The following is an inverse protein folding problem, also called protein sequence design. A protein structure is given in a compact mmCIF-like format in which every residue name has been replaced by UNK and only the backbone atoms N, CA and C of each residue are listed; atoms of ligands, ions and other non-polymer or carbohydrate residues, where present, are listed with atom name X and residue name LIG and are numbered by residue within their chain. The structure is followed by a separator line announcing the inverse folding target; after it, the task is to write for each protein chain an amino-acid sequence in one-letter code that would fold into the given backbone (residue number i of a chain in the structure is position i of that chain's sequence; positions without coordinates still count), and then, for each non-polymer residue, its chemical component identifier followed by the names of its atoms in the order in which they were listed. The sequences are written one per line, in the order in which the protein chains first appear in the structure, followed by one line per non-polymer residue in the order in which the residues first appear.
data_IF_573167753823
#
_entry.id   IF_573167753823
#
_cell.length_a   1.000
_cell.length_b   1.000
_cell.length_c   1.000
_cell.angle_alpha   90.00
_cell.angle_beta   90.00
_cell.angle_gamma   90.00
#
_symmetry.space_group_name_H-M   'P 1'
#
loop_
_entity.id
_entity.type
_entity.pdbx_description
1 polymer ?
#
# COMPACT_ATOMS: atom_id res chain seq x y z
N UNK A 1 -29.59 13.94 -4.04
CA UNK A 1 -28.86 15.02 -2.57
C UNK A 1 -27.49 14.19 -2.20
N UNK A 2 -28.04 12.35 -2.06
CA UNK A 2 -26.81 11.94 -1.48
C UNK A 2 -26.25 11.47 -2.59
N UNK A 3 -26.23 11.01 -4.61
CA UNK A 3 -25.63 11.65 -5.73
C UNK A 3 -24.73 12.38 -5.89
N UNK A 4 -25.62 13.36 -5.34
CA UNK A 4 -24.73 14.91 -5.33
C UNK A 4 -23.10 15.20 -4.24
N UNK A 5 -23.94 14.59 -3.13
CA UNK A 5 -22.63 14.16 -2.49
C UNK A 5 -21.39 13.02 -2.97
N UNK A 6 -21.93 12.00 -3.72
CA UNK A 6 -20.85 11.07 -4.01
C UNK A 6 -19.78 11.56 -5.22
N UNK A 7 -21.25 12.30 -6.12
CA UNK A 7 -20.92 13.19 -7.33
C UNK A 7 -19.36 14.29 -6.97
N UNK A 8 -19.49 14.95 -5.91
CA UNK A 8 -18.62 15.94 -5.32
C UNK A 8 -17.70 15.44 -5.25
N UNK A 9 -17.19 14.24 -5.03
CA UNK A 9 -15.98 13.68 -4.43
C UNK A 9 -14.99 13.67 -5.91
N UNK A 10 -15.59 13.47 -7.00
CA UNK A 10 -15.05 13.45 -8.08
C UNK A 10 -14.27 14.99 -8.56
N UNK A 11 -13.90 16.21 -7.38
CA UNK A 11 -13.77 17.33 -7.63
C UNK A 11 -12.16 16.81 -8.01
N UNK A 12 -11.62 17.79 -9.04
CA UNK A 12 -10.39 17.97 -9.77
C UNK A 12 -9.78 19.55 -9.93
N UNK A 13 -10.58 19.97 -9.06
CA UNK A 13 -10.33 21.69 -8.93
C UNK A 13 -11.11 22.51 -9.08
N UNK A 14 -13.00 22.19 -9.25
CA UNK A 14 -13.95 23.19 -9.84
C UNK A 14 -14.68 23.66 -8.30
N UNK A 15 -14.35 24.47 -8.17
CA UNK A 15 -15.04 25.76 -7.19
C UNK A 15 -16.93 25.09 -6.76
N UNK A 16 -17.20 24.33 -7.66
CA UNK A 16 -18.91 24.17 -7.99
C UNK A 16 -19.07 23.15 -7.54
N UNK A 17 -18.16 21.89 -7.49
CA UNK A 17 -17.79 20.62 -6.79
C UNK A 17 -17.49 20.74 -5.29
N UNK A 18 -16.64 21.74 -4.79
CA UNK A 18 -16.70 21.81 -2.93
C UNK A 18 -18.24 22.50 -2.66
N UNK A 19 -18.37 23.52 -3.03
CA UNK A 19 -19.62 24.28 -2.81
C UNK A 19 -20.85 22.93 -2.55
N UNK A 20 -21.08 21.91 -3.51
CA UNK A 20 -21.61 21.13 -3.48
C UNK A 20 -21.84 19.81 -2.62
N UNK A 21 -20.34 19.34 -2.14
CA UNK A 21 -20.16 18.60 -1.32
C UNK A 21 -20.37 19.25 0.41
N UNK A 22 -19.97 20.85 0.33
CA UNK A 22 -20.85 21.13 1.46
C UNK A 22 -22.09 21.31 1.83
N UNK A 23 -22.83 21.76 0.71
CA UNK A 23 -24.39 21.90 0.66
C UNK A 23 -25.07 20.50 1.13
N UNK A 24 -24.38 19.65 0.00
CA UNK A 24 -24.95 18.31 0.39
C UNK A 24 -25.07 17.41 1.55
N UNK A 25 -23.52 17.53 2.06
CA UNK A 25 -23.27 17.28 3.77
C UNK A 25 -23.67 17.58 4.51
N UNK A 26 -24.26 19.08 4.55
CA UNK A 26 -24.89 19.47 5.78
C UNK A 26 -26.39 19.39 5.93
N UNK A 27 -26.95 19.17 4.33
CA UNK A 27 -28.14 19.01 4.53
C UNK A 27 -28.94 17.51 4.22
N UNK A 28 -27.96 16.47 4.40
CA UNK A 28 -28.24 14.82 4.33
C UNK A 28 -27.79 15.04 6.18
N UNK A 29 -27.01 15.36 6.62
CA UNK A 29 -26.80 15.44 8.17
C UNK A 29 -28.19 15.55 8.76
N UNK A 30 -28.87 17.13 8.21
CA UNK A 30 -30.35 17.34 9.08
C UNK A 30 -31.16 16.18 8.31
N UNK A 31 -31.39 15.93 7.20
CA UNK A 31 -32.30 15.29 7.00
C UNK A 31 -32.36 13.47 7.84
N UNK A 32 -31.29 12.95 8.22
CA UNK A 32 -30.88 11.62 8.81
C UNK A 32 -32.00 11.61 9.90
N UNK A 33 -32.21 12.30 11.08
CA UNK A 33 -33.45 12.05 11.76
C UNK A 33 -34.37 12.44 11.35
N UNK A 34 -34.74 12.46 9.96
CA UNK A 34 -36.43 12.50 9.42
C UNK A 34 -36.13 10.89 8.80
N UNK A 35 -35.01 10.12 8.33
CA UNK A 35 -35.42 9.16 7.62
C UNK A 35 -35.83 7.33 8.10
N UNK A 36 -36.21 7.28 7.08
CA UNK A 36 -36.45 5.58 7.63
C UNK A 36 -35.25 5.17 7.89
N UNK A 37 -35.16 4.18 9.16
CA UNK A 37 -33.80 3.77 10.50
C UNK A 37 -33.25 3.52 8.71
N UNK A 38 -33.63 2.16 7.97
CA UNK A 38 -32.46 1.79 7.05
C UNK A 38 -31.84 2.84 6.20
N UNK A 39 -32.85 3.62 5.48
CA UNK A 39 -32.22 4.89 5.03
C UNK A 39 -31.15 5.58 5.22
N UNK A 40 -31.90 6.32 6.79
CA UNK A 40 -30.89 7.00 7.35
C UNK A 40 -29.83 6.43 8.10
N UNK A 41 -29.31 4.79 8.31
CA UNK A 41 -27.77 4.11 8.51
C UNK A 41 -27.25 4.42 7.12
N UNK A 42 -27.88 3.99 5.80
CA UNK A 42 -27.18 4.50 5.03
C UNK A 42 -26.49 5.37 4.19
N UNK A 43 -27.09 6.73 4.70
CA UNK A 43 -26.94 8.18 4.03
C UNK A 43 -25.77 8.51 5.53
N UNK A 44 -26.22 8.00 6.63
CA UNK A 44 -24.59 8.29 7.66
C UNK A 44 -23.65 7.37 7.35
N UNK A 45 -23.97 6.60 6.82
CA UNK A 45 -22.33 5.33 6.48
C UNK A 45 -21.48 5.88 5.20
N UNK A 46 -22.42 6.40 4.39
CA UNK A 46 -22.37 6.94 3.06
C UNK A 46 -21.56 8.53 3.02
N UNK A 47 -21.82 9.14 4.16
CA UNK A 47 -20.82 10.44 4.46
C UNK A 47 -19.90 10.14 4.95
N UNK A 48 -19.47 8.89 5.78
CA UNK A 48 -18.66 9.16 6.21
C UNK A 48 -17.62 8.45 5.94
N UNK A 49 -18.16 7.44 4.66
CA UNK A 49 -17.34 6.93 3.74
C UNK A 49 -17.90 7.06 2.12
N UNK A 50 -17.11 7.93 1.66
CA UNK A 50 -18.42 8.48 0.36
C UNK A 50 -17.56 7.24 -0.99
N UNK A 51 -18.24 6.67 -1.76
CA UNK A 51 -17.53 5.88 -3.05
C UNK A 51 -16.44 5.95 -3.49
N UNK A 52 -16.09 7.13 -3.69
CA UNK A 52 -14.84 7.80 -4.48
C UNK A 52 -13.41 7.27 -3.63
N UNK A 53 -13.62 7.27 -2.17
CA UNK A 53 -12.39 7.38 -1.03
C UNK A 53 -12.52 6.02 -0.17
N UNK A 54 -13.41 5.28 -0.85
CA UNK A 54 -13.65 4.09 -0.02
C UNK A 54 -13.07 3.11 -0.76
N UNK A 55 -13.62 1.76 -0.04
CA UNK A 55 -12.88 0.63 -0.87
C UNK A 55 -13.88 -0.02 -1.08
N UNK A 56 -14.34 -0.56 -2.62
CA UNK A 56 -15.48 -0.90 -3.45
C UNK A 56 -15.98 -1.83 -2.63
N UNK A 57 -15.34 -2.82 -2.04
CA UNK A 57 -15.95 -4.03 -1.47
C UNK A 57 -16.81 -3.80 0.13
N UNK A 58 -16.08 -2.91 0.65
CA UNK A 58 -17.17 -2.12 1.79
C UNK A 58 -18.25 -1.93 1.55
N UNK A 59 -18.41 -0.91 0.50
CA UNK A 59 -19.60 0.07 0.10
C UNK A 59 -20.48 -1.19 -0.70
N UNK A 60 -19.93 -2.23 -1.79
CA UNK A 60 -20.99 -3.00 -1.63
C UNK A 60 -21.56 -4.03 -0.74
N UNK A 61 -20.48 -4.12 -0.01
CA UNK A 61 -21.25 -5.14 1.86
C UNK A 61 -22.09 -3.94 2.11
N UNK A 62 -22.61 -2.89 2.29
CA UNK A 62 -23.05 -1.92 3.23
C UNK A 62 -24.66 -1.55 2.33
N UNK A 63 -23.59 -1.30 0.46
CA UNK A 63 -25.31 -1.39 -0.34
C UNK A 63 -25.90 -2.70 -0.58
N UNK A 64 -25.34 -3.54 -0.01
CA UNK A 64 -26.35 -4.78 -0.17
C UNK A 64 -27.10 -4.73 1.13
N UNK A 65 -26.66 -4.55 2.55
CA UNK A 65 -27.55 -4.84 3.58
C UNK A 65 -28.41 -3.78 3.29
N UNK A 66 -28.68 -2.39 2.52
CA UNK A 66 -29.61 -1.70 2.43
C UNK A 66 -30.67 -2.26 1.84
N UNK A 67 -30.07 -2.85 0.59
CA UNK A 67 -31.12 -3.18 -0.41
C UNK A 67 -31.90 -4.47 0.29
N UNK A 68 -31.38 -5.44 1.20
CA UNK A 68 -32.06 -6.21 2.11
C UNK A 68 -32.97 -5.82 2.73
N UNK A 69 -32.99 -4.56 3.04
CA UNK A 69 -33.90 -3.91 3.74
C UNK A 69 -35.27 -2.84 3.15
N UNK A 70 -35.09 -3.67 1.76
CA UNK A 70 -36.26 -2.58 1.11
C UNK A 70 -37.14 -3.46 1.09
N UNK A 71 -38.51 -2.58 0.78
CA UNK A 71 -39.58 -3.54 0.92
C UNK A 71 -40.00 -4.23 -0.69
N UNK A 72 -39.15 -3.82 -1.23
CA UNK A 72 -39.03 -4.28 -2.98
C UNK A 72 -37.68 -4.91 -3.10
N UNK A 73 -37.83 -5.97 -3.17
CA UNK A 73 -36.31 -6.92 -3.43
C UNK A 73 -36.14 -7.32 -4.76
N UNK A 74 -34.63 -7.37 -5.33
CA UNK A 74 -34.32 -8.40 -6.51
C UNK A 74 -33.80 -9.03 -5.84
N UNK A 75 -34.65 -10.30 -5.68
CA UNK A 75 -33.52 -11.10 -5.04
C UNK A 75 -32.55 -12.28 -5.93
N UNK A 76 -32.38 -12.00 -7.43
CA UNK A 76 -31.53 -11.99 -8.09
C UNK A 76 -30.26 -11.63 -8.19
N UNK A 77 -30.04 -10.19 -8.00
CA UNK A 77 -29.17 -9.14 -7.23
C UNK A 77 -28.90 -9.50 -6.41
N UNK A 78 -29.49 -9.91 -5.31
CA UNK A 78 -28.87 -10.35 -4.12
C UNK A 78 -28.05 -11.33 -3.90
N UNK A 79 -28.84 -12.58 -4.43
CA UNK A 79 -27.86 -13.95 -4.66
C UNK A 79 -26.78 -14.19 -6.01
N UNK A 80 -26.78 -13.01 -6.39
CA UNK A 80 -25.79 -12.96 -7.49
C UNK A 80 -24.46 -12.28 -6.34
N UNK A 81 -24.65 -11.12 -5.58
CA UNK A 81 -23.54 -10.65 -4.54
C UNK A 81 -23.39 -11.58 -3.37
N UNK A 82 -24.26 -12.20 -3.24
CA UNK A 82 -23.89 -13.24 -1.85
C UNK A 82 -22.96 -14.09 -2.72
N UNK A 83 -23.55 -14.82 -4.11
CA UNK A 83 -22.65 -16.47 -4.31
C UNK A 83 -21.29 -15.54 -4.63
N UNK A 84 -21.15 -13.70 -5.04
CA UNK A 84 -19.84 -13.22 -5.50
C UNK A 84 -18.63 -13.14 -3.81
N UNK A 85 -19.20 -12.72 -3.05
CA UNK A 85 -18.67 -12.63 -1.83
C UNK A 85 -18.06 -13.66 -1.28
N UNK A 86 -18.99 -15.01 -1.19
CA UNK A 86 -18.37 -16.18 -1.02
C UNK A 86 -17.35 -16.96 -1.72
N UNK A 87 -17.66 -16.55 -3.16
CA UNK A 87 -16.28 -17.27 -4.05
C UNK A 87 -15.03 -15.99 -4.05
N UNK A 88 -14.90 -14.80 -3.70
CA UNK A 88 -13.72 -13.87 -3.49
C UNK A 88 -13.36 -14.51 -2.04
N UNK A 89 -14.44 -14.77 -1.00
CA UNK A 89 -13.76 -15.24 0.64
C UNK A 89 -13.16 -16.28 0.37
N UNK A 90 -13.73 -17.41 -0.27
CA UNK A 90 -13.16 -18.82 -0.28
C UNK A 90 -11.53 -18.74 -1.20
N UNK A 91 -11.43 -18.00 -2.21
CA UNK A 91 -9.86 -17.64 -2.94
C UNK A 91 -9.14 -16.87 -1.90
N UNK A 92 -9.44 -15.27 -1.42
CA UNK A 92 -8.68 -14.99 -0.68
C UNK A 92 -8.24 -15.94 0.56
N UNK A 93 -9.28 -16.83 1.15
CA UNK A 93 -8.87 -17.64 2.04
C UNK A 93 -7.76 -18.71 2.02
N UNK A 94 -7.58 -19.22 0.50
CA UNK A 94 -6.51 -19.82 -0.44
C UNK A 94 -4.90 -19.19 -0.12
N UNK A 95 -4.83 -17.47 -0.54
CA UNK A 95 -4.30 -17.20 -1.17
C UNK A 95 -3.60 -16.88 0.54
N UNK A 96 -4.12 -16.06 1.69
CA UNK A 96 -3.65 -16.36 2.72
C UNK A 96 -3.06 -17.38 2.96
N UNK A 97 -3.57 -18.56 2.98
CA UNK A 97 -2.75 -20.25 3.54
C UNK A 97 -1.55 -20.14 2.96
N UNK A 98 -1.77 -19.93 1.63
CA UNK A 98 -0.24 -20.10 1.05
C UNK A 98 1.01 -18.85 1.03
N UNK A 99 0.59 -17.52 1.18
CA UNK A 99 1.43 -16.31 1.91
C UNK A 99 2.04 -16.87 3.18
N UNK A 100 1.25 -17.28 4.28
CA UNK A 100 1.05 -17.68 5.10
C UNK A 100 2.24 -18.52 5.57
N UNK A 101 2.00 -20.05 4.52
CA UNK A 101 3.21 -21.32 4.56
C UNK A 101 4.35 -20.74 4.14
N UNK A 102 4.62 -19.59 2.82
CA UNK A 102 5.68 -18.80 2.25
C UNK A 102 6.38 -17.94 3.18
N UNK A 103 5.68 -17.81 4.58
CA UNK A 103 6.67 -16.46 5.15
C UNK A 103 6.89 -17.19 6.52
N UNK A 104 5.96 -18.41 6.76
CA UNK A 104 7.07 -19.16 7.59
C UNK A 104 7.70 -20.09 7.34
N UNK A 105 8.23 -20.09 6.12
CA UNK A 105 9.39 -21.52 5.70
C UNK A 105 10.41 -20.65 5.03
N UNK A 106 10.20 -18.90 5.15
CA UNK A 106 11.39 -17.98 5.03
C UNK A 106 12.41 -17.64 6.36
N UNK A 107 11.04 -18.03 7.83
CA UNK A 107 12.09 -18.01 8.95
C UNK A 107 12.37 -16.62 9.54
N UNK A 108 11.99 -15.50 8.43
CA UNK A 108 12.72 -14.00 8.89
C UNK A 108 11.96 -13.53 10.26
N UNK A 109 10.77 -14.04 10.76
CA UNK A 109 10.11 -13.66 11.56
C UNK A 109 10.54 -13.73 13.33
N UNK A 110 11.49 -14.83 13.13
CA UNK A 110 12.33 -15.55 14.01
C UNK A 110 13.55 -15.39 14.05
N UNK A 111 14.50 -14.73 12.94
CA UNK A 111 15.76 -13.86 12.63
C UNK A 111 15.61 -12.72 13.25
N UNK A 112 14.43 -12.27 12.98
CA UNK A 112 14.52 -10.40 13.77
C UNK A 112 13.26 -10.32 14.62
N UNK A 113 13.45 -10.78 15.65
CA UNK A 113 12.23 -10.28 16.51
C UNK A 113 11.60 -9.54 16.83
N UNK A 114 12.58 -8.14 16.51
CA UNK A 114 12.21 -7.02 16.63
C UNK A 114 11.22 -6.59 15.25
N UNK A 115 11.45 -6.82 14.00
CA UNK A 115 10.44 -6.50 13.04
C UNK A 115 8.76 -7.10 13.19
N UNK A 116 8.23 -6.31 12.56
CA UNK A 116 6.79 -6.62 12.39
C UNK A 116 6.38 -8.12 12.25
N UNK A 117 5.48 -8.66 12.56
CA UNK A 117 5.35 -10.09 11.79
C UNK A 117 3.63 -10.34 11.45
N UNK A 118 3.61 -9.38 10.68
CA UNK A 118 2.01 -9.01 10.57
C UNK A 118 1.22 -9.50 8.92
N UNK A 119 1.87 -10.50 8.39
CA UNK A 119 1.93 -10.76 6.68
C UNK A 119 0.21 -11.18 6.46
N UNK A 120 -0.85 -11.10 7.78
CA UNK A 120 -2.29 -10.51 7.00
C UNK A 120 -2.71 -9.19 6.77
N UNK A 121 -1.77 -8.48 7.80
CA UNK A 121 -2.15 -6.98 7.36
C UNK A 121 -1.32 -6.82 5.78
N UNK A 122 -0.69 -7.04 5.73
CA UNK A 122 0.02 -7.02 4.77
C UNK A 122 -0.62 -7.15 3.34
N UNK A 123 -0.93 -8.75 3.48
CA UNK A 123 -2.12 -9.25 2.41
C UNK A 123 -3.27 -8.21 2.14
N UNK A 124 -3.67 -7.34 2.91
CA UNK A 124 -5.06 -6.72 2.75
C UNK A 124 -4.61 -5.88 1.82
N UNK A 125 -3.36 -5.31 1.16
CA UNK A 125 -3.10 -4.89 0.41
C UNK A 125 -3.39 -4.59 -1.26
N UNK A 126 -2.78 -5.81 -1.04
CA UNK A 126 -3.07 -6.28 -2.35
C UNK A 126 -4.61 -6.92 -2.85
N UNK A 127 -5.04 -7.57 -1.51
CA UNK A 127 -6.79 -7.90 -1.39
C UNK A 127 -7.80 -6.61 -1.78
N UNK A 128 -7.03 -5.33 -1.98
CA UNK A 128 -8.10 -4.16 -2.01
C UNK A 128 -7.84 -3.76 -3.39
N UNK A 129 -6.90 -3.39 -3.90
CA UNK A 129 -6.21 -2.93 -4.90
C UNK A 129 -6.67 -3.91 -6.15
N UNK A 130 -6.60 -5.35 -5.79
CA UNK A 130 -6.84 -6.48 -7.12
C UNK A 130 -7.99 -7.10 -7.33
N UNK A 131 -9.36 -6.43 -7.38
CA UNK A 131 -10.72 -6.87 -6.96
C UNK A 131 -10.93 -8.88 -7.76
N UNK A 132 -10.24 -8.69 -9.00
CA UNK A 132 -10.56 -9.79 -9.78
C UNK A 132 -10.18 -11.61 -9.59
N UNK A 133 -10.99 -12.59 -9.30
CA UNK A 133 -10.43 -13.78 -9.11
C UNK A 133 -9.12 -14.03 -10.13
N UNK A 134 -8.63 -13.54 -11.26
CA UNK A 134 -7.94 -13.46 -11.78
C UNK A 134 -6.53 -13.47 -11.71
N UNK A 135 -6.70 -12.51 -11.19
CA UNK A 135 -5.57 -11.77 -10.13
C UNK A 135 -5.33 -12.67 -8.88
N UNK A 136 -5.53 -13.34 -8.62
CA UNK A 136 -4.82 -14.39 -7.62
C UNK A 136 -3.65 -14.44 -7.09
N UNK A 137 -2.68 -15.01 -8.58
CA UNK A 137 -1.55 -14.75 -8.53
C UNK A 137 -0.30 -13.56 -8.09
N UNK A 138 -1.01 -12.60 -8.30
CA UNK A 138 -0.55 -11.51 -8.66
C UNK A 138 -0.70 -10.92 -7.27
N UNK A 139 -2.11 -11.22 -6.45
CA UNK A 139 -1.79 -10.83 -5.00
C UNK A 139 -0.63 -11.66 -4.25
N UNK A 140 -0.71 -13.23 -4.25
CA UNK A 140 0.06 -13.81 -3.62
C UNK A 140 1.66 -13.24 -3.66
N UNK A 141 2.03 -12.95 -4.97
CA UNK A 141 3.41 -12.37 -5.45
C UNK A 141 3.72 -11.09 -4.97
N UNK A 142 2.34 -9.87 -4.88
CA UNK A 142 2.60 -8.61 -4.67
C UNK A 142 2.69 -8.29 -2.92
N UNK A 143 1.78 -9.67 -1.95
CA UNK A 143 2.06 -9.74 -0.97
C UNK A 143 3.37 -9.55 -0.48
N UNK A 144 4.25 -10.98 -1.22
CA UNK A 144 5.53 -10.93 -0.98
C UNK A 144 6.64 -9.95 -0.83
N UNK A 145 6.09 -9.06 -1.88
CA UNK A 145 6.82 -7.41 -1.89
C UNK A 145 6.72 -6.76 -0.76
N UNK A 146 5.47 -6.74 -0.54
CA UNK A 146 4.95 -5.46 0.38
C UNK A 146 5.60 -6.46 1.66
N UNK A 147 5.43 -7.31 2.17
CA UNK A 147 6.49 -7.78 3.06
C UNK A 147 7.77 -8.11 3.07
N UNK A 148 8.61 -7.82 1.82
CA UNK A 148 9.79 -7.53 2.27
C UNK A 148 10.24 -5.89 2.44
N UNK A 149 9.44 -4.91 1.57
CA UNK A 149 9.53 -3.46 2.14
C UNK A 149 9.52 -3.46 3.85
N UNK A 150 7.75 -3.71 4.24
CA UNK A 150 8.14 -3.93 5.82
C UNK A 150 9.03 -4.36 6.38
N UNK A 151 9.70 -5.45 6.40
CA UNK A 151 11.11 -6.35 6.84
C UNK A 151 12.00 -5.05 6.72
N UNK A 152 12.29 -4.98 5.48
CA UNK A 152 13.74 -4.25 4.88
C UNK A 152 13.76 -2.69 6.03
N UNK A 153 12.61 -1.99 5.71
CA UNK A 153 11.79 -0.97 6.83
C UNK A 153 12.56 -1.06 8.59
N UNK A 154 11.92 -2.27 8.93
CA UNK A 154 12.05 -2.68 10.42
C UNK A 154 13.47 -2.18 10.58
N UNK A 155 14.29 -3.28 9.69
CA UNK A 155 15.88 -3.43 9.66
C UNK A 155 16.48 -2.17 9.73
N UNK A 156 16.12 -1.03 8.86
CA UNK A 156 16.68 0.06 9.03
C UNK A 156 16.01 1.00 10.03
N UNK A 157 15.04 1.07 10.75
CA UNK A 157 14.94 1.76 11.92
C UNK A 157 15.04 1.40 13.17
N UNK A 158 14.92 0.13 13.42
CA UNK A 158 15.01 -0.49 14.34
C UNK A 158 16.27 -1.65 15.20
N UNK A 159 16.79 -2.10 14.16
CA UNK A 159 17.86 -3.65 14.04
C UNK A 159 18.97 -2.85 13.50
N UNK A 160 19.45 -3.05 12.48
CA UNK A 160 20.66 -2.28 12.07
C UNK A 160 21.07 -1.20 12.31
N UNK A 161 22.59 -1.62 12.71
CA UNK A 161 24.23 -0.64 13.01
C UNK A 161 24.30 0.16 11.60
N UNK A 162 24.62 1.91 11.73
CA UNK A 162 25.07 2.65 10.49
C UNK A 162 25.82 1.70 9.11
N UNK A 163 26.88 0.61 9.88
CA UNK A 163 27.62 0.19 9.24
C UNK A 163 27.04 -0.89 8.28
N UNK A 164 26.31 -1.75 9.20
CA UNK A 164 25.62 -2.77 8.88
C UNK A 164 24.62 -2.45 7.39
N UNK A 165 23.83 -0.95 7.87
CA UNK A 165 22.86 -0.44 6.33
C UNK A 165 24.01 -0.25 5.27
N UNK A 166 25.02 0.45 5.69
CA UNK A 166 25.80 1.04 4.54
C UNK A 166 26.60 -0.21 3.47
N UNK A 167 26.85 -1.35 4.61
CA UNK A 167 27.06 -2.50 3.72
C UNK A 167 26.01 -2.84 2.90
N UNK A 168 24.82 -3.46 3.37
CA UNK A 168 23.89 -3.83 2.89
C UNK A 168 23.40 -2.88 1.56
N UNK A 169 23.58 -1.82 1.74
CA UNK A 169 23.33 -0.39 0.53
C UNK A 169 24.06 -0.73 -0.61
N UNK A 170 25.17 -0.54 -0.15
CA UNK A 170 26.26 -1.16 -1.62
C UNK A 170 25.89 -2.36 -2.17
N UNK A 171 26.01 -3.88 -1.40
CA UNK A 171 25.40 -4.40 -2.03
C UNK A 171 24.29 -4.78 -2.88
N UNK A 172 23.38 -3.78 -2.51
CA UNK A 172 21.48 -3.90 -3.15
C UNK A 172 22.35 -3.06 -4.63
N UNK A 173 22.93 -1.98 -4.53
CA UNK A 173 23.15 -1.05 -5.47
C UNK A 173 23.62 -1.45 -7.15
N UNK A 174 24.96 -2.16 -6.60
CA UNK A 174 25.67 -2.14 -8.23
C UNK A 174 25.52 -3.61 -8.82
N UNK A 175 26.51 -4.19 -9.61
CA UNK A 175 26.70 -5.42 -10.50
C UNK A 175 26.69 -6.92 -9.50
N UNK A 176 26.24 -6.55 -8.47
CA UNK A 176 26.67 -7.39 -7.42
C UNK A 176 25.13 -8.08 -6.72
N UNK A 177 24.18 -7.79 -7.65
CA UNK A 177 22.80 -8.68 -7.30
C UNK A 177 23.03 -9.94 -6.85
N UNK A 178 23.62 -10.35 -6.22
CA UNK A 178 24.16 -11.70 -6.45
C UNK A 178 24.18 -12.11 -5.20
N UNK A 179 23.87 -13.40 -3.93
CA UNK A 179 23.92 -13.41 -2.99
C UNK A 179 24.53 -14.07 -2.30
N UNK A 180 25.62 -14.57 -3.13
CA UNK A 180 26.83 -14.88 -2.88
C UNK A 180 27.97 -13.28 -2.08
N UNK A 181 27.53 -12.38 -2.68
CA UNK A 181 28.19 -10.68 -2.35
C UNK A 181 27.92 -10.88 -0.54
N UNK A 182 26.51 -11.02 -0.07
CA UNK A 182 25.93 -10.71 0.73
C UNK A 182 26.62 -11.81 2.28
N UNK A 183 26.63 -12.89 1.83
CA UNK A 183 27.38 -14.00 2.79
C UNK A 183 28.62 -13.95 3.31
N UNK A 184 29.29 -13.06 2.90
CA UNK A 184 31.01 -12.65 3.38
C UNK A 184 30.63 -11.03 4.33
N UNK A 185 29.67 -10.51 4.15
CA UNK A 185 30.00 -9.30 4.19
C UNK A 185 28.86 -8.58 5.14
N UNK A 186 27.58 -9.46 5.13
CA UNK A 186 26.47 -9.12 6.16
C UNK A 186 26.43 -10.09 7.23
N UNK A 187 25.87 -9.82 8.58
CA UNK A 187 24.96 -10.53 9.55
C UNK A 187 24.43 -11.14 9.29
N UNK A 188 24.07 -12.77 9.97
CA UNK A 188 22.83 -13.82 9.16
C UNK A 188 21.52 -13.73 8.69
N UNK A 189 21.06 -11.95 9.70
CA UNK A 189 19.53 -11.99 9.49
C UNK A 189 19.70 -11.29 7.98
N UNK A 190 20.33 -10.36 8.35
CA UNK A 190 20.57 -9.61 6.84
C UNK A 190 20.29 -10.18 5.43
N UNK A 191 21.71 -11.43 5.96
CA UNK A 191 22.01 -12.32 4.48
C UNK A 191 20.60 -12.66 4.36
N UNK A 192 19.66 -13.46 4.95
CA UNK A 192 18.54 -14.25 4.93
C UNK A 192 17.22 -13.46 4.30
N UNK A 193 17.20 -11.85 4.90
CA UNK A 193 16.72 -10.46 4.23
C UNK A 193 16.74 -10.77 3.01
N UNK A 194 18.12 -10.17 2.56
CA UNK A 194 18.68 -10.10 1.15
C UNK A 194 18.35 -11.35 0.04
N UNK A 195 18.66 -12.76 0.58
CA UNK A 195 18.34 -13.84 -0.16
C UNK A 195 17.05 -14.30 -0.71
N UNK A 196 15.64 -13.85 0.67
CA UNK A 196 14.40 -13.51 0.08
C UNK A 196 13.98 -12.59 -0.68
N UNK A 197 14.51 -11.35 -0.80
CA UNK A 197 14.25 -10.12 -1.57
C UNK A 197 14.67 -10.62 -2.89
N UNK A 198 16.00 -11.32 -2.98
CA UNK A 198 16.65 -11.38 -3.93
C UNK A 198 15.91 -12.61 -5.22
N UNK A 199 15.04 -13.62 -4.39
CA UNK A 199 14.63 -14.52 -4.63
C UNK A 199 12.98 -14.46 -5.35
N UNK A 200 12.79 -13.59 -4.58
CA UNK A 200 10.80 -13.30 -4.63
C UNK A 200 11.01 -11.91 -6.55
N UNK A 201 12.09 -10.93 -6.11
CA UNK A 201 12.15 -10.07 -7.48
C UNK A 201 12.38 -10.84 -8.48
N UNK A 202 13.34 -11.93 -8.65
CA UNK A 202 14.10 -12.24 -9.89
C UNK A 202 12.94 -13.69 -10.16
N UNK A 203 12.01 -14.36 -8.99
CA UNK A 203 10.59 -15.09 -9.34
C UNK A 203 9.76 -14.59 -10.31
N UNK A 204 9.40 -12.68 -9.45
CA UNK A 204 8.09 -12.29 -10.49
C UNK A 204 9.23 -12.03 -11.22
N UNK A 205 10.22 -10.99 -12.22
CA UNK A 205 10.44 -11.36 -13.15
C UNK A 205 10.97 -12.48 -14.01
N UNK A 206 11.20 -13.49 -13.74
CA UNK A 206 10.94 -14.65 -14.08
C UNK A 206 9.45 -14.73 -15.09
N UNK A 207 8.11 -14.43 -14.11
CA UNK A 207 6.87 -14.94 -14.24
C UNK A 207 7.02 -13.40 -15.71
N UNK A 208 7.10 -12.71 -15.08
CA UNK A 208 6.69 -11.47 -16.41
C UNK A 208 7.54 -11.83 -17.73
N UNK A 209 8.65 -12.57 -17.28
CA UNK A 209 8.86 -12.78 -18.90
C UNK A 209 8.90 -13.84 -19.56
N UNK A 210 7.88 -14.84 -18.76
CA UNK A 210 7.17 -15.83 -19.07
C UNK A 210 5.71 -15.67 -19.81
N UNK A 211 4.82 -14.86 -18.89
CA UNK A 211 3.26 -14.12 -19.59
C UNK A 211 3.55 -13.25 -20.53
N UNK A 212 4.53 -12.48 -20.40
CA UNK A 212 4.64 -11.19 -21.20
C UNK A 212 5.75 -10.61 -21.88
N UNK A 213 7.14 -11.66 -22.20
CA UNK A 213 8.33 -11.86 -22.67
C UNK A 213 9.46 -10.61 -22.47
N UNK A 214 8.73 -10.11 -21.75
CA UNK A 214 9.48 -8.57 -20.40
C UNK A 214 10.48 -9.08 -20.09
N UNK A 215 11.70 -8.51 -19.65
CA UNK A 215 12.76 -8.60 -18.82
C UNK A 215 12.48 -7.03 -17.48
N UNK A 216 12.07 -7.16 -16.64
CA UNK A 216 11.74 -6.59 -15.36
C UNK A 216 13.35 -5.99 -14.78
N UNK A 217 13.40 -6.96 -14.61
CA UNK A 217 14.78 -7.14 -13.61
C UNK A 217 15.90 -5.92 -13.25
N UNK A 218 16.17 -5.76 -14.09
CA UNK A 218 17.28 -4.12 -14.08
C UNK A 218 16.06 -3.19 -13.05
N UNK A 219 14.75 -2.93 -13.86
CA UNK A 219 14.22 -1.96 -12.97
C UNK A 219 13.66 -2.18 -12.01
N UNK A 220 13.13 -3.47 -11.60
CA UNK A 220 12.78 -3.69 -10.23
C UNK A 220 14.07 -3.45 -9.28
N UNK A 221 15.40 -3.57 -9.60
CA UNK A 221 16.50 -3.52 -9.42
C UNK A 221 16.65 -1.73 -8.58
N UNK A 222 16.61 -1.14 -9.45
CA UNK A 222 16.33 0.52 -9.68
C UNK A 222 15.67 0.43 -8.64
N UNK A 223 14.10 0.53 -8.37
CA UNK A 223 13.74 0.49 -7.77
C UNK A 223 14.14 0.33 -5.64
N UNK A 224 13.91 -0.89 -6.14
CA UNK A 224 14.26 -1.74 -4.48
C UNK A 224 16.28 -0.56 -4.28
N UNK A 225 17.10 -0.15 -4.77
CA UNK A 225 18.15 0.57 -4.48
C UNK A 225 17.30 2.06 -4.25
N UNK A 226 16.27 2.96 -5.11
CA UNK A 226 16.05 3.94 -5.02
C UNK A 226 14.66 3.60 -3.28
N UNK A 227 14.26 3.04 -3.05
CA UNK A 227 13.71 2.98 -1.67
C UNK A 227 14.85 2.59 -0.67
N UNK A 228 15.99 1.78 -1.08
CA UNK A 228 17.01 2.15 0.44
C UNK A 228 17.76 3.27 0.71
N UNK A 229 17.95 3.76 -0.74
CA UNK A 229 18.69 5.39 -0.76
C UNK A 229 17.42 6.35 0.31
N UNK A 230 16.00 6.06 0.19
CA UNK A 230 15.28 6.73 0.81
C UNK A 230 15.37 6.05 2.18
N UNK A 231 15.62 5.35 2.71
CA UNK A 231 15.79 4.79 4.20
C UNK A 231 16.63 5.63 4.54
N UNK A 232 17.96 5.39 3.70
CA UNK A 232 19.57 6.23 4.01
C UNK A 232 19.51 7.63 4.86
N UNK A 233 18.50 8.19 3.85
CA UNK A 233 18.17 9.96 4.03
C UNK A 233 17.19 9.92 5.21
N UNK A 234 15.89 9.31 5.50
CA UNK A 234 15.81 9.09 6.94
C UNK A 234 16.54 8.98 7.87
N UNK A 235 17.37 7.84 8.15
CA UNK A 235 18.03 7.84 8.90
C UNK A 235 19.20 8.88 9.21
N UNK A 236 19.59 9.43 8.06
CA UNK A 236 20.62 10.76 8.25
C UNK A 236 20.23 11.99 8.79
N UNK A 237 18.42 11.89 8.55
CA UNK A 237 17.80 13.00 9.10
C UNK A 237 17.69 12.54 10.99
N UNK A 238 17.36 11.79 11.34
CA UNK A 238 17.43 11.06 12.83
C UNK A 238 18.71 11.12 13.19
N UNK A 239 19.91 10.81 12.57
CA UNK A 239 21.04 10.77 13.76
C UNK A 239 21.70 12.02 13.29
N UNK A 240 21.37 12.64 12.60
CA UNK A 240 22.50 14.25 12.63
C UNK A 240 21.53 15.25 13.36
N UNK A 241 19.99 14.85 14.05
CA UNK A 241 19.29 15.67 14.28
C UNK A 241 18.48 16.86 13.38
N UNK A 242 18.86 16.76 12.24
CA UNK A 242 18.28 17.88 11.17
C UNK A 242 16.98 16.87 10.74
N UNK A 243 16.09 17.96 11.36
CA UNK A 243 14.47 18.10 10.64
C UNK A 243 14.83 18.60 9.30
N UNK A 244 14.21 17.88 8.28
CA UNK A 244 13.85 18.48 6.92
C UNK A 244 12.63 19.29 6.83
N UNK A 245 12.73 20.18 5.62
CA UNK A 245 11.48 20.75 5.56
C UNK A 245 10.43 19.94 5.10
N UNK A 246 9.21 20.48 5.58
CA UNK A 246 8.08 19.17 4.78
C UNK A 246 8.09 18.91 3.35
N UNK A 247 8.73 19.55 2.54
CA UNK A 247 8.77 19.38 1.16
C UNK A 247 9.82 18.44 0.69
N UNK A 248 10.94 18.43 1.63
CA UNK A 248 11.80 17.67 1.48
C UNK A 248 11.49 16.12 2.17
N UNK A 249 10.43 16.29 3.30
CA UNK A 249 10.06 15.33 4.16
C UNK A 249 9.52 14.02 3.15
N UNK A 250 8.41 14.78 2.43
CA UNK A 250 7.27 14.54 1.57
C UNK A 250 7.85 13.69 0.37
N UNK A 251 8.89 14.24 -0.54
CA UNK A 251 9.44 14.10 -1.74
C UNK A 251 10.23 12.72 -1.14
N UNK A 252 10.66 12.45 -0.12
CA UNK A 252 11.49 11.30 0.28
C UNK A 252 10.39 9.82 0.74
N UNK A 253 9.55 10.97 1.81
CA UNK A 253 8.54 9.84 2.25
C UNK A 253 7.62 9.17 0.49
N UNK A 254 7.40 9.89 -0.25
CA UNK A 254 6.51 8.75 -1.43
C UNK A 254 7.56 7.63 -1.81
N UNK A 255 8.75 8.34 -2.02
CA UNK A 255 9.52 6.71 -2.41
C UNK A 255 9.54 6.22 -1.01
N UNK A 256 9.51 6.25 -0.23
CA UNK A 256 10.19 5.46 1.03
C UNK A 256 8.69 4.59 1.89
N UNK A 257 7.56 5.25 1.26
CA UNK A 257 6.32 4.81 1.63
C UNK A 257 6.34 2.95 1.24
N UNK A 258 7.32 2.85 0.17
CA UNK A 258 6.99 1.73 -0.97
C UNK A 258 6.04 1.66 -1.96
N UNK A 259 5.25 2.12 -1.76
CA UNK A 259 4.15 2.17 -2.46
C UNK A 259 4.79 2.27 -4.47
N UNK A 260 5.66 3.26 -4.90
CA UNK A 260 6.18 3.07 -6.08
C UNK A 260 7.26 2.00 -6.58
N UNK A 261 7.42 1.23 -5.55
CA UNK A 261 8.36 0.02 -5.99
C UNK A 261 7.14 -1.47 -6.25
N UNK A 262 6.10 -1.06 -5.15
CA UNK A 262 4.94 -2.29 -5.17
C UNK A 262 3.79 -2.07 -6.79
N UNK A 263 3.81 -0.55 -7.20
CA UNK A 263 3.42 -0.41 -8.20
C UNK A 263 3.96 -0.53 -9.38
N UNK A 264 5.31 -0.62 -9.92
CA UNK A 264 6.58 -1.11 -10.81
C UNK A 264 6.25 -2.82 -10.49
N UNK A 265 5.87 -3.06 -9.59
CA UNK A 265 6.20 -4.77 -9.62
C UNK A 265 4.66 -5.37 -9.99
N UNK A 266 3.62 -4.87 -9.84
CA UNK A 266 2.39 -4.45 -10.35
C UNK A 266 2.37 -4.63 -11.77
N UNK A 267 2.52 -3.32 -12.22
CA UNK A 267 2.30 -3.35 -13.22
C UNK A 267 3.25 -3.92 -14.46
N UNK A 268 4.43 -4.26 -14.12
CA UNK A 268 5.26 -5.67 -14.96
C UNK A 268 4.04 -6.94 -15.10
N UNK A 269 3.99 -7.31 -13.45
CA UNK A 269 3.02 -8.34 -13.62
C UNK A 269 1.78 -8.01 -14.52
N UNK A 270 1.38 -7.30 -14.82
CA UNK A 270 -0.02 -6.81 -15.60
C UNK A 270 0.25 -6.60 -16.90
N UNK A 271 1.42 -6.51 -17.43
CA UNK A 271 2.39 -6.66 -18.94
C UNK A 271 2.11 -5.34 -19.47
N UNK A 272 2.49 -4.18 -18.41
CA UNK A 272 2.87 -2.74 -18.55
C UNK A 272 4.25 -2.74 -18.57
N UNK A 273 5.29 -2.13 -19.89
CA UNK A 273 6.42 -2.02 -19.58
C UNK A 273 6.62 -0.44 -19.44
N UNK A 274 6.76 -0.07 -18.01
CA UNK A 274 7.01 1.96 -17.79
C UNK A 274 7.81 2.31 -18.59
N UNK A 275 8.90 1.66 -19.57
CA UNK A 275 10.22 1.68 -19.81
C UNK A 275 10.44 2.07 -21.19
N UNK A 276 9.32 1.81 -22.18
CA UNK A 276 9.18 2.19 -23.24
C UNK A 276 7.82 3.86 -23.74
N UNK A 277 8.33 4.52 -23.97
CA UNK A 277 7.78 5.68 -24.59
C UNK A 277 7.28 6.73 -23.50
N UNK A 278 6.54 7.66 -23.60
CA UNK A 278 6.02 8.71 -23.07
C UNK A 278 5.25 8.72 -21.93
N UNK A 279 5.79 7.67 -20.84
CA UNK A 279 5.28 6.98 -19.08
C UNK A 279 4.95 7.86 -18.45
N UNK A 280 5.00 9.56 -18.83
CA UNK A 280 4.95 10.27 -17.27
C UNK A 280 3.52 10.14 -16.95
N UNK A 281 2.05 9.86 -17.38
CA UNK A 281 1.00 9.27 -16.99
C UNK A 281 1.13 9.02 -16.00
N UNK A 282 1.75 7.76 -16.16
CA UNK A 282 1.63 6.40 -15.00
C UNK A 282 2.47 6.65 -13.82
N UNK A 283 3.94 7.56 -13.83
CA UNK A 283 4.50 7.48 -13.26
C UNK A 283 4.28 8.65 -12.06
N UNK A 284 3.48 9.94 -12.73
CA UNK A 284 2.18 10.14 -11.81
C UNK A 284 1.08 10.30 -11.36
N UNK A 285 0.46 8.86 -11.91
CA UNK A 285 -0.51 8.02 -11.08
C UNK A 285 0.21 7.34 -9.78
N UNK A 286 1.56 7.04 -10.03
CA UNK A 286 2.45 6.00 -9.25
C UNK A 286 2.18 7.42 -7.72
N UNK A 287 2.85 8.52 -8.39
CA UNK A 287 3.30 9.85 -7.52
C UNK A 287 2.17 10.08 -6.56
N UNK A 288 1.30 10.17 -7.07
CA UNK A 288 -0.10 10.88 -6.54
C UNK A 288 -0.78 9.73 -5.76
N UNK A 289 -0.53 8.64 -5.85
CA UNK A 289 -1.05 7.04 -5.18
C UNK A 289 0.16 7.07 -3.45
N UNK A 290 1.15 7.12 -4.02
CA UNK A 290 2.37 7.39 -2.89
C UNK A 290 2.14 8.41 -1.91
N UNK A 291 1.75 9.67 -2.46
CA UNK A 291 2.08 10.58 -2.36
C UNK A 291 0.46 10.69 -0.73
N UNK A 292 -0.88 10.26 -1.93
CA UNK A 292 -1.44 10.03 -0.07
C UNK A 292 -1.30 8.82 0.54
N UNK A 293 -0.96 7.76 -0.01
CA UNK A 293 -0.61 6.81 0.77
C UNK A 293 0.30 7.76 2.04
N UNK A 294 1.54 8.12 1.84
CA UNK A 294 2.23 8.70 2.68
C UNK A 294 1.28 9.67 3.70
N UNK A 295 0.75 10.73 3.24
CA UNK A 295 -0.18 11.17 4.14
C UNK A 295 -0.82 10.96 4.58
N UNK A 296 -1.48 9.85 4.13
CA UNK A 296 -2.49 9.11 5.27
C UNK A 296 -2.05 8.24 6.35
N UNK A 297 -1.08 7.82 6.05
CA UNK A 297 -0.03 7.14 6.97
C UNK A 297 0.28 8.01 8.17
N UNK A 298 1.11 9.39 7.64
CA UNK A 298 1.60 10.45 9.03
C UNK A 298 0.36 10.79 9.32
N UNK A 299 -0.99 11.19 9.29
CA UNK A 299 -1.79 11.40 9.71
C UNK A 299 -2.49 10.37 10.76
N UNK A 300 -2.09 8.73 10.52
CA UNK A 300 -2.03 7.99 11.65
C UNK A 300 -1.56 8.74 12.79
N UNK A 301 -2.17 8.49 13.93
CA UNK A 301 -1.45 7.62 15.12
C UNK A 301 -0.18 7.05 15.25
N UNK A 302 0.99 8.00 15.34
CA UNK A 302 2.57 7.28 14.79
C UNK A 302 2.71 5.89 16.51
N UNK A 303 1.54 5.56 17.21
CA UNK A 303 0.98 5.12 18.37
C UNK A 303 1.08 3.50 18.05
N UNK A 304 0.93 3.58 16.95
CA UNK A 304 0.92 1.82 16.47
C UNK A 304 2.27 1.12 16.10
N UNK A 305 3.29 2.02 15.88
CA UNK A 305 4.61 1.56 15.43
C UNK A 305 5.77 1.26 16.52
N UNK A 306 5.62 1.32 17.68
CA UNK A 306 6.53 0.94 19.32
C UNK A 306 7.84 1.93 18.81
N UNK A 307 7.63 2.77 17.62
CA UNK A 307 8.82 3.40 17.30
C UNK A 307 9.15 4.60 18.26
N UNK A 308 8.40 4.45 19.68
CA UNK A 308 8.60 5.54 20.19
C UNK A 308 8.46 7.66 19.87
N UNK A 309 8.37 7.80 18.67
CA UNK A 309 8.16 9.27 17.97
C UNK A 309 8.95 9.16 17.57
N UNK A 310 10.05 8.24 16.90
CA UNK A 310 11.37 8.49 16.30
C UNK A 310 11.40 8.82 14.25
N UNK A 311 10.07 8.59 14.04
CA UNK A 311 9.86 8.54 12.68
C UNK A 311 8.85 9.98 13.03
N UNK A 312 9.86 10.62 11.72
CA UNK A 312 8.95 12.34 11.45
C UNK A 312 8.01 11.66 10.96
N UNK A 313 7.15 13.19 10.81
CA UNK A 313 5.38 13.28 10.25
C UNK A 313 5.40 14.25 9.49
N UNK A 314 4.94 14.53 8.53
CA UNK A 314 4.43 15.81 7.52
C UNK A 314 4.00 16.22 8.09
N UNK A 315 2.60 15.97 8.98
CA UNK A 315 1.77 16.95 9.45
C UNK A 315 2.81 17.85 10.93
N UNK A 316 3.78 17.16 11.44
CA UNK A 316 4.45 18.05 12.56
C UNK A 316 5.54 18.67 11.95
N UNK A 317 5.73 18.72 10.78
CA UNK A 317 6.81 19.52 10.22
C UNK A 317 6.14 20.43 9.65
N UNK A 318 5.31 20.23 9.33
CA UNK A 318 4.18 21.43 8.48
C UNK A 318 3.89 22.27 9.53
N UNK A 319 3.36 21.64 10.91
CA UNK A 319 2.72 22.90 11.56
C UNK A 319 3.96 23.28 12.20
N UNK A 320 5.27 22.80 12.41
CA UNK A 320 6.15 23.52 12.48
C UNK A 320 6.78 25.10 11.84
N UNK A 321 6.59 24.67 10.97
CA UNK A 321 6.98 25.98 9.55
C UNK A 321 5.70 26.98 9.34
N UNK A 322 4.46 26.21 9.56
CA UNK A 322 2.94 27.16 9.90
C UNK A 322 2.80 27.35 11.12
N UNK A 323 2.65 27.66 12.25
CA UNK A 323 2.70 28.09 13.69
C UNK A 323 1.49 28.55 13.67
#
# INVERSE_FOLDING_TARGET
MLSLQEMSYLNMGESSLYKANEFSAKHLRLAIKYLEPSLARYVRRSLDHPYHVSLMQYKARHHLSYLQNLPTRNTSIENLALAEFQIKKLQHQREIKEVKRWWMDLGLAKEIPAARDQVLKWYMWPMTVLEGLSFSRYRIEITKIVSMVYIVDDIFDLVATQNELSLFNEIAHFDRWDPAAAVDSLPSYMISCYKALYTVTNDIAAMVRKEHGLNPITHLKQAWAALFDGFMIERKWLYTNQAPTPDDYLRNGIVTSGAPLVFLHLFFLLGHDLTEGNNDHMLRIISCAAKIMRLWDDLGSAKDESQEGLDGSYKELYHRENP
#
